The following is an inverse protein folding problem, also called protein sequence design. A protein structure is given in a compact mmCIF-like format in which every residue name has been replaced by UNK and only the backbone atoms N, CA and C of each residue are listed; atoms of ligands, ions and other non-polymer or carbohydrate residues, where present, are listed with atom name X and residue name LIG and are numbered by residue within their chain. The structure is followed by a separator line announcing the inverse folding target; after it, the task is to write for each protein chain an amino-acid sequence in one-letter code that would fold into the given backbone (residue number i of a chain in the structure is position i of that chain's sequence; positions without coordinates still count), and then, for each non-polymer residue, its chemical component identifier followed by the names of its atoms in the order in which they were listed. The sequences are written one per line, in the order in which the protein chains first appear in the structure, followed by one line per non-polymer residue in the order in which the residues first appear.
data_IF_768326512230
#
_entry.id   IF_768326512230
#
_cell.length_a   1.000
_cell.length_b   1.000
_cell.length_c   1.000
_cell.angle_alpha   90.00
_cell.angle_beta   90.00
_cell.angle_gamma   90.00
#
_symmetry.space_group_name_H-M   'P 1'
#
loop_
_entity.id
_entity.type
_entity.pdbx_description
1 polymer ?
#
# COMPACT_ATOMS: atom_id res chain seq x y z
N UNK A 1 -27.51 16.46 13.15
CA UNK A 1 -26.78 17.27 13.18
C UNK A 1 -27.25 18.52 11.58
N UNK A 2 -26.60 18.91 11.04
CA UNK A 2 -26.58 19.84 9.98
C UNK A 2 -25.40 20.25 9.27
N UNK A 3 -25.29 19.58 7.92
CA UNK A 3 -24.05 19.43 7.20
C UNK A 3 -24.29 20.50 5.54
N UNK A 4 -23.55 22.35 5.81
CA UNK A 4 -24.24 23.21 4.72
C UNK A 4 -25.91 23.00 5.35
N UNK A 5 -26.56 22.66 4.00
CA UNK A 5 -27.99 22.29 4.10
C UNK A 5 -28.85 21.56 4.36
N UNK A 6 -28.09 20.09 4.30
CA UNK A 6 -28.54 18.97 4.64
C UNK A 6 -28.26 18.91 5.58
N UNK A 7 -29.79 17.87 6.96
CA UNK A 7 -29.79 17.00 7.85
C UNK A 7 -29.40 15.44 7.67
N UNK A 8 -28.70 15.11 8.56
CA UNK A 8 -28.28 14.15 8.52
C UNK A 8 -28.03 13.47 9.96
N UNK A 9 -28.84 12.39 10.40
CA UNK A 9 -28.59 11.59 12.02
C UNK A 9 -27.20 10.69 11.51
N UNK A 10 -26.29 10.80 12.51
CA UNK A 10 -24.87 9.54 12.92
C UNK A 10 -24.53 10.27 14.40
N UNK A 11 -23.88 8.86 14.43
CA UNK A 11 -22.87 8.49 15.67
C UNK A 11 -22.42 9.37 16.38
N UNK A 12 -22.69 10.00 17.25
CA UNK A 12 -22.29 10.92 18.30
C UNK A 12 -20.75 10.82 18.55
N UNK A 13 -19.79 9.55 18.17
CA UNK A 13 -18.30 9.14 18.50
C UNK A 13 -17.59 9.76 17.44
N UNK A 14 -18.28 10.21 16.26
CA UNK A 14 -17.56 10.98 14.74
C UNK A 14 -16.73 11.73 15.16
N UNK A 15 -15.66 12.16 14.45
CA UNK A 15 -15.56 13.69 14.65
C UNK A 15 -16.39 14.02 13.27
N UNK A 16 -15.99 15.58 13.35
CA UNK A 16 -16.77 16.41 11.97
C UNK A 16 -16.62 16.49 10.50
N UNK A 17 -15.66 15.42 10.64
CA UNK A 17 -14.74 15.22 8.98
C UNK A 17 -15.88 13.99 8.56
N UNK A 18 -15.95 12.90 9.54
CA UNK A 18 -16.14 11.70 9.25
C UNK A 18 -18.11 12.29 9.09
N UNK A 19 -18.64 12.89 9.49
CA UNK A 19 -19.62 13.47 9.76
C UNK A 19 -20.27 14.08 8.46
N UNK A 20 -19.08 15.33 7.52
CA UNK A 20 -19.18 15.72 6.80
C UNK A 20 -18.94 14.24 5.29
N UNK A 21 -17.87 13.54 4.80
CA UNK A 21 -18.05 12.67 4.29
C UNK A 21 -19.30 11.52 4.33
N UNK A 22 -19.81 11.23 5.18
CA UNK A 22 -21.27 10.84 5.34
C UNK A 22 -22.61 11.86 4.86
N UNK A 23 -22.52 13.07 4.94
CA UNK A 23 -23.18 13.80 4.27
C UNK A 23 -22.75 13.85 2.73
N UNK A 24 -21.70 13.09 2.39
CA UNK A 24 -21.25 13.34 1.14
C UNK A 24 -20.49 14.77 0.68
N UNK A 25 -20.35 15.38 1.52
CA UNK A 25 -18.95 16.13 1.50
C UNK A 25 -17.81 16.08 1.78
N UNK A 26 -16.42 16.00 0.92
CA UNK A 26 -15.50 15.74 1.01
C UNK A 26 -14.50 16.94 1.72
N UNK A 27 -13.82 16.60 2.75
CA UNK A 27 -13.52 17.96 3.08
C UNK A 27 -11.39 17.54 3.03
N UNK A 28 -10.93 19.03 2.20
CA UNK A 28 -9.13 18.47 2.11
C UNK A 28 -8.63 18.35 3.57
N UNK A 29 -7.43 17.28 2.78
CA UNK A 29 -6.91 17.01 3.89
C UNK A 29 -4.95 16.56 3.86
N UNK A 30 -4.17 16.45 4.59
CA UNK A 30 -3.16 15.97 4.14
C UNK A 30 -2.64 14.97 5.61
N UNK A 31 -2.52 15.41 6.69
CA UNK A 31 -2.48 14.86 7.83
C UNK A 31 -3.22 13.83 8.39
N UNK A 32 -4.50 13.69 8.29
CA UNK A 32 -5.62 12.75 8.63
C UNK A 32 -5.79 11.50 7.31
N UNK A 33 -5.93 10.38 8.25
CA UNK A 33 -5.42 9.13 7.16
C UNK A 33 -6.40 8.40 8.27
N UNK A 34 -7.93 7.28 7.56
CA UNK A 34 -8.59 6.82 8.30
C UNK A 34 -8.04 5.79 9.23
N UNK A 35 -6.88 5.13 9.30
CA UNK A 35 -6.34 3.90 9.15
C UNK A 35 -5.16 4.14 10.25
N UNK A 36 -5.15 5.85 10.84
CA UNK A 36 -3.93 6.42 11.62
C UNK A 36 -4.29 7.71 12.53
N UNK A 37 -3.97 6.88 14.06
CA UNK A 37 -4.16 8.39 14.76
C UNK A 37 -4.55 9.10 14.22
N UNK A 38 -5.26 10.50 14.89
CA UNK A 38 -5.30 11.82 14.24
C UNK A 38 -4.37 13.01 14.64
N UNK A 39 -3.74 13.43 13.80
CA UNK A 39 -2.59 14.27 14.03
C UNK A 39 -2.86 15.81 14.25
N UNK A 40 -3.97 16.26 13.64
CA UNK A 40 -4.36 17.29 13.54
C UNK A 40 -3.25 18.54 13.15
N UNK A 41 -2.35 18.22 12.48
CA UNK A 41 -1.39 19.40 12.44
C UNK A 41 -1.27 19.97 11.36
N UNK A 42 -2.27 19.42 9.94
CA UNK A 42 -1.83 20.20 8.70
C UNK A 42 -2.81 21.54 8.94
N UNK A 43 -3.99 21.77 9.58
CA UNK A 43 -5.03 22.72 8.98
C UNK A 43 -5.56 22.57 7.99
N UNK A 44 -5.59 21.63 6.88
CA UNK A 44 -6.41 22.21 5.48
C UNK A 44 -7.86 21.42 5.88
N UNK A 45 -8.11 20.49 6.78
CA UNK A 45 -9.54 20.69 7.32
C UNK A 45 -10.68 21.18 8.09
N UNK A 46 -10.25 22.87 7.57
CA UNK A 46 -11.17 23.57 8.52
C UNK A 46 -12.58 23.53 7.74
N UNK A 47 -13.69 24.00 8.81
CA UNK A 47 -14.62 24.37 8.70
C UNK A 47 -15.15 25.21 9.60
N UNK A 48 -16.23 25.39 9.10
CA UNK A 48 -16.80 26.60 10.04
C UNK A 48 -18.27 26.07 10.95
N UNK A 49 -18.32 26.34 12.07
CA UNK A 49 -19.46 25.87 12.91
C UNK A 49 -20.12 27.14 12.98
N UNK A 50 -21.71 27.12 12.97
CA UNK A 50 -22.35 28.04 13.45
C UNK A 50 -22.37 28.41 14.54
N UNK A 51 -22.47 30.02 14.94
CA UNK A 51 -22.00 30.64 16.42
C UNK A 51 -20.58 29.97 17.02
N UNK A 52 -19.80 29.61 16.76
CA UNK A 52 -18.23 29.28 16.25
C UNK A 52 -17.27 30.55 16.00
N UNK A 53 -16.31 31.23 16.88
CA UNK A 53 -15.87 32.69 16.86
C UNK A 53 -14.84 32.13 15.30
N UNK A 54 -14.43 31.26 15.21
CA UNK A 54 -13.10 30.80 14.39
C UNK A 54 -13.63 29.55 13.74
N UNK A 55 -12.55 29.63 12.83
CA UNK A 55 -12.59 27.92 12.24
C UNK A 55 -12.10 26.93 12.77
N UNK A 56 -12.60 25.66 12.87
CA UNK A 56 -11.93 24.46 13.76
C UNK A 56 -11.56 23.33 12.28
N UNK A 57 -10.53 22.54 12.98
CA UNK A 57 -10.00 21.61 12.24
C UNK A 57 -10.80 20.13 12.38
N UNK A 58 -11.71 19.97 11.51
CA UNK A 58 -12.94 18.71 11.41
C UNK A 58 -12.24 17.63 12.11
N UNK A 59 -11.25 17.11 11.40
CA UNK A 59 -10.43 15.91 11.98
C UNK A 59 -10.35 15.47 13.37
N UNK A 60 -10.38 17.01 14.03
CA UNK A 60 -10.13 17.05 15.67
C UNK A 60 -10.93 17.00 16.25
N UNK A 61 -12.21 17.82 15.58
CA UNK A 61 -13.40 18.13 15.97
C UNK A 61 -14.32 17.07 16.51
N UNK A 62 -14.99 16.80 17.76
CA UNK A 62 -15.92 16.01 18.34
C UNK A 62 -17.17 16.81 18.00
N UNK A 63 -18.37 15.39 17.12
CA UNK A 63 -19.48 16.34 17.30
C UNK A 63 -20.45 16.48 17.96
N UNK A 64 -20.68 17.61 18.33
CA UNK A 64 -22.16 17.68 19.35
C UNK A 64 -23.19 17.92 18.72
N UNK A 65 -24.59 17.57 19.65
CA UNK A 65 -25.77 17.30 19.04
C UNK A 65 -26.62 18.88 18.12
N UNK A 66 -27.02 18.67 17.26
CA UNK A 66 -27.77 20.26 16.53
C UNK A 66 -26.62 21.26 16.33
N UNK A 67 -25.26 20.84 16.65
CA UNK A 67 -24.27 21.04 15.22
C UNK A 67 -24.43 21.72 13.91
N UNK A 68 -24.15 22.75 13.50
CA UNK A 68 -24.52 23.32 12.20
C UNK A 68 -23.21 23.85 11.42
N UNK A 69 -22.71 22.80 10.73
CA UNK A 69 -21.39 23.04 10.01
C UNK A 69 -21.22 23.28 8.55
N UNK A 70 -20.47 24.19 8.16
CA UNK A 70 -20.19 25.28 6.91
C UNK A 70 -19.34 24.72 6.27
N UNK A 71 -19.11 23.83 5.21
CA UNK A 71 -17.83 23.62 4.58
C UNK A 71 -17.31 24.17 3.26
N UNK A 72 -18.25 25.13 3.14
CA UNK A 72 -17.75 25.93 1.95
C UNK A 72 -18.06 27.04 1.60
N UNK A 73 -17.81 28.14 3.21
CA UNK A 73 -18.02 29.25 3.34
C UNK A 73 -16.89 30.40 2.63
N UNK A 74 -16.82 31.88 2.52
CA UNK A 74 -16.02 32.27 2.48
C UNK A 74 -14.69 32.43 3.03
N UNK A 75 -14.89 32.22 4.42
CA UNK A 75 -13.89 32.39 5.67
C UNK A 75 -13.36 31.12 5.44
N UNK A 76 -14.21 29.70 5.51
CA UNK A 76 -13.66 28.63 5.15
C UNK A 76 -12.47 28.43 4.04
N UNK A 77 -12.77 28.97 3.04
CA UNK A 77 -11.74 28.95 1.45
C UNK A 77 -10.82 29.98 1.58
N UNK A 78 -10.76 30.95 2.10
CA UNK A 78 -9.80 32.02 3.04
C UNK A 78 -9.13 31.41 3.87
N UNK A 79 -9.11 30.60 4.68
CA UNK A 79 -8.32 30.07 5.78
C UNK A 79 -7.90 28.66 5.03
N UNK A 80 -8.28 28.08 4.20
CA UNK A 80 -7.36 27.16 3.21
C UNK A 80 -6.84 27.57 2.35
N UNK A 81 -7.29 28.52 1.45
CA UNK A 81 -6.03 29.15 1.08
C UNK A 81 -4.66 29.67 1.67
N UNK A 82 -5.07 30.33 2.78
CA UNK A 82 -3.59 30.62 3.92
C UNK A 82 -3.19 29.38 4.16
N UNK A 83 -3.78 28.18 4.48
CA UNK A 83 -3.34 27.10 4.88
C UNK A 83 -1.82 26.62 3.67
N UNK A 84 -2.79 26.51 2.60
CA UNK A 84 -1.88 26.33 1.08
C UNK A 84 -0.88 27.05 1.09
N UNK A 85 -0.54 28.72 0.81
CA UNK A 85 0.54 29.29 0.82
C UNK A 85 1.28 28.75 2.10
N UNK A 86 0.89 28.49 3.40
CA UNK A 86 1.90 28.24 4.24
C UNK A 86 2.57 26.60 4.28
N UNK A 87 1.85 25.71 3.38
CA UNK A 87 2.01 24.58 3.25
C UNK A 87 3.62 24.56 1.62
N UNK A 88 3.14 25.46 0.54
CA UNK A 88 4.25 26.17 -0.26
C UNK A 88 5.22 27.22 -0.47
N UNK A 89 5.19 27.49 0.98
CA UNK A 89 6.33 28.85 1.21
C UNK A 89 7.35 27.79 1.02
N UNK A 90 7.93 26.75 1.70
CA UNK A 90 9.62 25.85 1.51
C UNK A 90 8.79 25.02 0.40
N UNK A 91 8.03 24.40 -0.17
CA UNK A 91 7.94 23.19 -0.87
C UNK A 91 8.33 23.82 -2.48
N UNK A 92 9.64 22.69 -2.59
CA UNK A 92 10.49 23.32 -4.26
C UNK A 92 9.40 23.23 -5.20
N UNK A 93 10.29 23.60 -6.29
CA UNK A 93 9.51 23.85 -7.97
C UNK A 93 9.85 22.65 -8.62
N UNK A 94 9.54 21.58 -8.15
CA UNK A 94 10.43 20.31 -8.11
C UNK A 94 9.18 19.62 -9.24
N UNK A 95 7.71 20.02 -9.30
CA UNK A 95 6.64 18.67 -9.92
C UNK A 95 7.27 18.65 -11.29
N UNK A 96 8.20 18.90 -12.21
CA UNK A 96 8.32 18.49 -13.39
C UNK A 96 9.37 17.12 -12.93
N UNK A 97 9.87 16.99 -12.03
CA UNK A 97 11.11 16.03 -11.81
C UNK A 97 10.59 15.57 -10.75
N UNK A 98 9.32 15.59 -10.30
CA UNK A 98 9.06 14.68 -8.97
C UNK A 98 7.97 13.57 -9.65
N UNK A 99 8.42 12.37 -9.13
CA UNK A 99 7.54 11.16 -9.66
C UNK A 99 6.21 10.69 -8.53
N UNK A 100 5.87 12.13 -7.84
CA UNK A 100 4.31 12.19 -7.45
C UNK A 100 3.67 13.23 -8.25
N UNK A 101 3.84 13.90 -9.57
CA UNK A 101 3.47 14.67 -10.30
C UNK A 101 2.72 13.92 -11.09
N UNK A 102 1.20 14.44 -11.17
CA UNK A 102 -0.08 14.27 -11.57
C UNK A 102 -0.94 12.74 -10.99
N UNK A 103 -0.49 13.06 -9.95
CA UNK A 103 -1.22 12.11 -8.39
C UNK A 103 -0.67 12.42 -7.21
N UNK A 104 -0.18 13.76 -7.22
CA UNK A 104 -0.05 14.52 -5.86
C UNK A 104 -1.09 15.17 -4.87
N UNK A 105 -1.76 14.93 -4.15
CA UNK A 105 -2.59 15.32 -2.90
C UNK A 105 -2.44 16.83 -3.00
N UNK A 106 -0.86 17.34 -2.51
CA UNK A 106 -0.54 18.59 -2.54
C UNK A 106 -0.94 19.78 -4.28
N UNK A 107 -0.72 19.01 -5.13
CA UNK A 107 -0.60 19.43 -6.08
C UNK A 107 -2.39 19.91 -6.92
N UNK A 108 -2.92 18.78 -6.70
CA UNK A 108 -4.34 18.73 -6.54
C UNK A 108 -5.07 19.96 -5.70
N UNK A 109 -4.80 19.78 -4.42
CA UNK A 109 -5.70 20.66 -3.49
C UNK A 109 -4.94 22.23 -3.92
N UNK A 110 -3.40 22.52 -4.26
CA UNK A 110 -3.11 23.91 -4.39
C UNK A 110 -3.82 24.51 -5.81
N UNK A 111 -3.94 23.53 -6.80
CA UNK A 111 -4.73 24.17 -8.23
C UNK A 111 -6.09 24.69 -7.54
N UNK A 112 -7.23 23.74 -6.44
CA UNK A 112 -8.29 24.34 -6.16
C UNK A 112 -8.41 25.57 -4.95
N UNK A 113 -7.59 25.12 -4.17
CA UNK A 113 -7.75 26.36 -3.28
C UNK A 113 -6.28 27.31 -3.17
N UNK A 114 -5.54 27.51 -3.79
CA UNK A 114 -4.21 27.71 -3.97
C UNK A 114 -4.42 29.43 -4.77
N UNK A 115 -2.87 30.10 -4.33
CA UNK A 115 -3.05 31.40 -5.05
C UNK A 115 -2.41 31.01 -6.45
N UNK A 116 -2.36 31.69 -7.22
CA UNK A 116 -1.76 31.70 -8.87
C UNK A 116 -0.61 32.23 -8.62
N UNK A 117 0.07 32.96 -7.72
CA UNK A 117 1.04 33.76 -7.56
C UNK A 117 1.97 33.69 -5.90
N UNK A 118 3.01 33.59 -5.59
CA UNK A 118 3.94 33.77 -4.43
C UNK A 118 4.45 34.94 -3.94
N UNK A 119 3.85 35.20 -2.40
CA UNK A 119 4.05 36.27 -2.06
C UNK A 119 5.38 36.55 -1.21
N UNK A 120 6.09 35.04 -0.87
CA UNK A 120 7.28 34.89 -0.35
C UNK A 120 8.20 34.86 -1.29
N UNK A 121 9.43 35.82 -0.50
CA UNK A 121 10.33 36.32 -1.35
C UNK A 121 11.71 35.81 -0.87
N UNK A 122 11.66 34.95 -0.19
CA UNK A 122 12.77 34.59 0.34
C UNK A 122 13.16 32.87 -0.18
N UNK A 123 14.56 33.21 0.28
CA UNK A 123 14.61 31.24 -0.08
C UNK A 123 14.40 30.36 0.39
N UNK A 124 13.96 29.15 -0.20
CA UNK A 124 13.12 28.11 0.28
C UNK A 124 13.87 27.49 1.09
N UNK A 125 13.90 27.07 2.09
CA UNK A 125 14.37 25.85 2.71
C UNK A 125 14.86 24.81 2.20
N UNK A 126 16.17 23.74 2.11
CA UNK A 126 16.23 22.94 1.64
C UNK A 126 17.02 21.61 2.50
N UNK A 127 16.75 21.12 2.56
CA UNK A 127 16.95 19.73 3.68
C UNK A 127 17.55 18.65 3.04
N UNK A 128 18.68 17.66 3.72
CA UNK A 128 19.31 16.65 3.08
C UNK A 128 18.51 15.54 3.66
N UNK A 129 18.55 14.41 2.43
CA UNK A 129 18.13 13.31 2.09
C UNK A 129 18.12 12.50 2.83
N UNK A 130 17.63 11.57 3.95
CA UNK A 130 17.63 10.46 4.44
C UNK A 130 17.74 9.08 3.79
N UNK A 131 18.57 8.41 4.19
CA UNK A 131 18.25 6.91 4.16
C UNK A 131 17.66 5.98 4.54
N UNK A 132 16.42 5.93 3.92
CA UNK A 132 15.27 4.87 4.13
C UNK A 132 15.55 3.06 3.78
N UNK A 133 16.68 3.03 3.47
CA UNK A 133 17.03 1.60 2.81
C UNK A 133 17.15 1.80 1.51
N UNK A 134 16.45 0.47 0.79
CA UNK A 134 16.64 0.01 -0.72
C UNK A 134 15.51 0.43 -1.77
N UNK A 135 14.10 0.56 -1.27
CA UNK A 135 13.18 0.13 -1.71
C UNK A 135 12.41 1.83 -1.64
N UNK A 136 12.52 2.52 -0.56
CA UNK A 136 12.32 4.31 -0.48
C UNK A 136 13.14 4.87 -0.74
N UNK A 137 12.69 6.10 -1.81
CA UNK A 137 13.58 7.09 -2.17
C UNK A 137 13.17 8.44 -1.68
N UNK A 138 13.64 9.48 -1.20
CA UNK A 138 13.82 9.96 -0.11
C UNK A 138 14.17 11.47 -0.71
N UNK A 139 13.37 12.43 -0.87
CA UNK A 139 13.25 14.23 -1.40
C UNK A 139 13.14 14.67 -0.01
N UNK A 140 13.78 15.12 0.75
CA UNK A 140 13.08 15.43 2.30
C UNK A 140 12.71 17.19 2.23
N UNK A 141 12.98 17.75 1.22
CA UNK A 141 12.59 19.35 0.97
C UNK A 141 11.75 19.15 0.44
N UNK A 142 10.96 18.42 -0.01
CA UNK A 142 9.43 17.99 -0.28
C UNK A 142 8.42 17.63 0.58
N UNK A 143 8.90 17.61 1.39
CA UNK A 143 8.07 17.02 2.79
C UNK A 143 7.62 17.97 3.76
N UNK A 144 5.99 18.12 3.57
CA UNK A 144 5.12 18.65 4.53
C UNK A 144 5.09 18.89 6.08
N UNK A 145 5.39 17.55 6.60
CA UNK A 145 5.24 17.37 7.50
C UNK A 145 3.82 16.79 8.39
N UNK A 146 3.63 16.24 7.91
CA UNK A 146 2.12 15.31 8.11
C UNK A 146 1.95 14.17 8.55
N UNK A 147 3.10 13.92 9.22
CA UNK A 147 3.95 12.91 10.26
C UNK A 147 2.78 11.21 9.98
N UNK A 148 2.39 11.30 8.66
CA UNK A 148 1.44 10.30 7.96
C UNK A 148 2.32 9.28 8.33
N UNK A 149 3.89 8.94 7.86
CA UNK A 149 5.06 8.11 7.79
C UNK A 149 5.34 7.34 9.58
N UNK A 150 5.19 8.35 9.98
CA UNK A 150 5.78 8.00 11.52
C UNK A 150 4.68 7.41 11.94
N UNK A 151 3.57 7.71 11.68
CA UNK A 151 2.29 6.99 12.80
C UNK A 151 2.58 5.84 12.27
N UNK A 152 2.34 5.66 10.99
CA UNK A 152 2.28 4.38 10.11
C UNK A 152 3.51 3.34 10.74
N UNK A 153 4.33 3.32 10.50
CA UNK A 153 5.64 2.80 11.71
C UNK A 153 5.94 2.40 12.62
N UNK A 154 4.36 3.75 13.84
CA UNK A 154 5.07 2.86 15.12
C UNK A 154 3.10 1.94 15.09
N UNK A 155 2.18 2.73 14.71
CA UNK A 155 0.70 2.22 14.60
C UNK A 155 0.62 1.22 13.91
N UNK A 156 0.91 0.77 12.45
CA UNK A 156 0.73 -0.37 11.47
C UNK A 156 1.82 -1.24 11.49
N UNK A 157 3.02 -0.53 11.44
CA UNK A 157 4.48 -1.49 10.85
C UNK A 157 4.99 -2.06 12.46
N UNK A 158 4.91 -1.82 13.52
CA UNK A 158 5.11 -1.85 14.41
C UNK A 158 6.97 -1.66 15.03
N UNK A 159 7.18 -0.89 14.11
CA UNK A 159 8.47 -0.12 14.55
C UNK A 159 8.53 1.29 14.63
N UNK A 160 9.51 1.80 15.84
CA UNK A 160 9.72 2.89 15.89
C UNK A 160 10.79 3.41 15.27
N UNK A 161 11.01 3.14 14.30
CA UNK A 161 12.44 4.13 13.19
C UNK A 161 12.35 4.65 12.34
N UNK A 162 10.91 5.39 12.51
CA UNK A 162 10.70 6.96 12.19
C UNK A 162 10.78 8.05 13.05
N UNK A 163 10.80 9.20 12.73
CA UNK A 163 10.23 10.50 14.24
C UNK A 163 10.52 11.29 13.50
N UNK A 164 10.16 12.35 13.97
CA UNK A 164 10.54 14.15 13.90
C UNK A 164 11.26 14.51 14.89
N UNK A 165 12.11 15.41 14.27
CA UNK A 165 13.35 16.04 14.82
C UNK A 165 12.52 17.52 14.58
N UNK A 166 13.39 18.28 15.60
CA UNK A 166 12.96 19.81 15.70
C UNK A 166 11.55 20.29 15.55
N UNK A 167 11.61 21.39 15.43
CA UNK A 167 10.11 22.08 15.72
C UNK A 167 10.10 23.38 15.08
N UNK A 168 8.82 23.74 14.34
CA UNK A 168 8.47 24.67 13.29
C UNK A 168 9.44 24.43 11.87
N UNK A 169 10.19 25.58 11.44
CA UNK A 169 10.74 25.52 10.29
C UNK A 169 11.78 24.23 10.43
N UNK A 170 12.31 23.95 11.10
CA UNK A 170 14.01 23.26 11.25
C UNK A 170 13.10 21.83 11.83
N UNK A 171 11.81 21.46 11.55
CA UNK A 171 11.50 20.03 12.05
C UNK A 171 11.28 19.30 10.75
N UNK A 172 12.07 18.04 10.96
CA UNK A 172 12.55 17.18 9.94
C UNK A 172 12.09 15.68 10.05
N UNK A 173 11.59 14.90 9.17
CA UNK A 173 10.98 13.79 9.11
C UNK A 173 12.90 12.90 8.95
N UNK A 174 13.03 12.06 9.80
CA UNK A 174 14.64 11.19 9.88
C UNK A 174 14.07 9.60 10.56
N UNK A 175 14.89 8.80 10.28
CA UNK A 175 15.46 7.40 10.44
C UNK A 175 15.98 7.52 12.31
N UNK A 176 15.64 6.84 13.24
CA UNK A 176 16.89 7.11 14.38
C UNK A 176 18.24 6.41 13.76
N UNK A 177 19.15 6.94 14.18
CA UNK A 177 20.17 7.38 13.79
C UNK A 177 21.46 6.68 12.52
N UNK A 178 20.08 7.45 11.15
CA UNK A 178 20.60 7.04 10.26
C UNK A 178 20.00 5.43 9.79
N UNK A 179 19.55 4.66 10.66
CA UNK A 179 19.10 3.58 10.41
C UNK A 179 18.00 3.33 8.76
N UNK A 180 17.93 2.46 8.44
CA UNK A 180 17.24 2.00 7.40
C UNK A 180 16.19 1.40 8.15
N UNK A 181 14.62 1.88 7.63
CA UNK A 181 13.58 0.87 7.59
C UNK A 181 13.87 -0.16 7.30
N UNK A 182 13.64 -1.17 8.28
CA UNK A 182 13.43 -2.97 8.52
C UNK A 182 12.43 -3.51 8.32
N UNK A 183 10.85 -2.88 8.14
CA UNK A 183 9.71 -3.72 8.39
C UNK A 183 9.57 -3.79 6.67
N UNK A 184 8.97 -5.32 7.11
CA UNK A 184 8.17 -5.68 5.62
C UNK A 184 7.19 -5.04 4.88
N UNK A 185 6.80 -4.10 5.77
CA UNK A 185 5.60 -3.18 5.42
C UNK A 185 6.32 -1.65 4.33
N UNK A 186 7.73 -1.63 4.50
CA UNK A 186 7.89 -0.39 4.67
C UNK A 186 7.64 0.26 3.17
N UNK A 187 7.64 -0.15 2.25
CA UNK A 187 6.80 0.36 1.38
C UNK A 187 5.35 1.22 1.22
N UNK A 188 4.64 0.32 1.84
CA UNK A 188 3.69 1.12 2.17
C UNK A 188 3.58 3.11 2.68
N UNK A 189 4.65 3.43 2.54
CA UNK A 189 5.20 4.74 3.52
C UNK A 189 5.25 5.82 1.96
N UNK A 190 5.40 5.22 0.58
CA UNK A 190 4.77 5.40 -0.77
C UNK A 190 3.67 6.00 -0.47
N UNK A 191 2.89 5.17 -0.53
CA UNK A 191 1.21 5.42 -0.51
C UNK A 191 0.74 6.83 0.08
N UNK A 192 1.44 6.42 1.47
CA UNK A 192 0.25 7.11 2.65
C UNK A 192 1.05 8.71 2.00
N UNK A 193 2.34 8.99 1.47
CA UNK A 193 3.02 10.24 1.53
C UNK A 193 1.81 11.44 0.63
N UNK A 194 1.59 12.02 0.95
CA UNK A 194 1.22 12.97 -0.08
C UNK A 194 1.56 13.64 -0.95
N UNK A 195 2.54 13.79 -0.89
CA UNK A 195 3.54 14.05 -1.52
C UNK A 195 4.73 13.59 -2.19
N UNK A 196 6.06 13.99 -2.95
CA UNK A 196 6.95 13.43 -3.51
C UNK A 196 8.51 13.09 -2.52
N UNK A 197 7.73 13.46 -1.57
CA UNK A 197 8.83 13.29 -0.18
C UNK A 197 9.45 11.87 -0.04
N UNK A 198 8.17 10.93 -0.40
CA UNK A 198 8.71 9.12 -0.32
C UNK A 198 7.99 8.69 -1.55
N UNK A 199 8.88 8.23 -2.14
CA UNK A 199 8.68 7.56 -3.50
C UNK A 199 9.59 6.36 -3.77
N UNK A 200 8.88 5.29 -4.73
CA UNK A 200 9.63 4.24 -4.73
C UNK A 200 10.93 4.19 -5.69
N UNK A 201 12.42 3.84 -4.90
CA UNK A 201 13.14 4.37 -6.21
C UNK A 201 13.10 2.73 -7.03
N UNK A 202 12.57 2.15 -6.89
CA UNK A 202 12.78 0.93 -8.29
C UNK A 202 11.76 1.82 -9.38
N UNK A 203 10.40 2.52 -9.05
CA UNK A 203 9.85 2.71 -10.01
C UNK A 203 10.22 4.56 -10.70
N UNK A 204 11.48 4.87 -9.96
CA UNK A 204 12.08 6.27 -10.56
C UNK A 204 12.18 6.43 -11.71
N UNK A 205 11.44 7.68 -12.23
CA UNK A 205 11.66 8.32 -13.71
C UNK A 205 11.30 7.42 -14.87
N UNK A 206 10.40 6.26 -14.03
CA UNK A 206 9.77 5.39 -15.37
C UNK A 206 8.58 6.01 -16.17
N UNK A 207 7.81 6.50 -15.42
CA UNK A 207 6.69 6.87 -15.99
C UNK A 207 5.61 7.86 -15.56
N UNK A 208 4.74 8.51 -15.90
CA UNK A 208 3.85 9.43 -15.62
C UNK A 208 2.84 8.81 -14.95
N UNK A 209 1.68 8.81 -14.49
CA UNK A 209 0.35 8.44 -14.11
C UNK A 209 -0.46 8.02 -15.15
N UNK A 210 -0.75 9.12 -15.87
CA UNK A 210 -1.33 9.19 -17.10
C UNK A 210 -0.95 8.25 -18.34
N UNK A 211 0.61 7.21 -18.05
CA UNK A 211 1.10 6.72 -19.08
C UNK A 211 0.43 5.04 -18.90
N UNK A 212 0.26 5.03 -17.40
CA UNK A 212 -0.06 3.77 -16.96
C UNK A 212 -1.30 3.01 -17.41
N UNK A 213 -1.48 1.86 -17.71
CA UNK A 213 -2.85 0.72 -17.60
C UNK A 213 -2.98 0.42 -15.98
N UNK A 214 -4.04 0.38 -15.48
CA UNK A 214 -4.13 -0.13 -14.10
C UNK A 214 -4.67 -1.34 -14.34
N UNK A 215 -4.77 -2.55 -13.55
CA UNK A 215 -5.46 -3.19 -13.79
C UNK A 215 -5.45 -4.20 -12.38
N UNK A 216 -6.68 -4.47 -11.90
CA UNK A 216 -6.73 -4.78 -10.56
C UNK A 216 -6.59 -6.81 -10.74
N UNK A 217 -5.97 -6.95 -9.62
CA UNK A 217 -5.44 -7.99 -9.48
C UNK A 217 -5.52 -8.51 -8.17
N UNK A 218 -4.97 -9.84 -7.94
CA UNK A 218 -4.64 -10.44 -6.27
C UNK A 218 -3.50 -10.59 -6.22
N UNK A 219 -2.74 -10.90 -5.42
CA UNK A 219 -1.12 -11.22 -5.12
C UNK A 219 -1.30 -12.84 -5.19
N UNK A 220 -0.12 -13.43 -5.47
CA UNK A 220 0.04 -14.79 -5.23
C UNK A 220 1.29 -15.00 -4.93
N UNK A 221 2.40 -13.81 -4.45
CA UNK A 221 3.65 -14.10 -3.59
C UNK A 221 3.55 -14.55 -2.03
N UNK A 222 2.48 -14.07 -1.79
CA UNK A 222 1.94 -15.00 -0.15
C UNK A 222 0.27 -15.37 -0.35
N UNK A 223 0.29 -16.20 0.64
CA UNK A 223 -0.80 -16.94 1.34
C UNK A 223 -2.14 -16.31 1.58
N UNK A 224 -1.96 -14.41 1.86
CA UNK A 224 -2.94 -13.78 2.59
C UNK A 224 -3.81 -13.49 0.80
N UNK A 225 -3.25 -13.37 -0.03
CA UNK A 225 -4.19 -13.01 -1.23
C UNK A 225 -4.20 -11.32 -1.10
N UNK A 226 -3.39 -10.90 -0.78
CA UNK A 226 -3.68 -9.22 -0.97
C UNK A 226 -4.33 -8.51 -1.81
N UNK A 227 -5.11 -7.50 -2.10
CA UNK A 227 -6.09 -6.94 -3.77
C UNK A 227 -5.18 -5.88 -3.83
N UNK A 228 -4.73 -5.88 -5.10
CA UNK A 228 -3.46 -4.89 -5.72
C UNK A 228 -3.93 -4.44 -6.95
N UNK A 229 -3.49 -3.60 -7.44
CA UNK A 229 -3.29 -2.46 -8.60
C UNK A 229 -1.73 -3.36 -9.19
N UNK A 230 -2.00 -3.33 -10.73
CA UNK A 230 -0.61 -3.86 -11.20
C UNK A 230 -0.64 -2.18 -12.30
N UNK A 231 0.05 -1.45 -12.38
CA UNK A 231 0.59 -0.09 -13.35
C UNK A 231 1.61 -0.75 -13.97
N UNK A 232 1.05 -0.84 -15.55
CA UNK A 232 1.81 -1.35 -16.55
C UNK A 232 1.82 -0.21 -17.39
N UNK A 233 2.88 -0.21 -18.69
CA UNK A 233 3.12 0.51 -19.86
C UNK A 233 3.44 -0.70 -20.90
N UNK A 234 3.07 -0.40 -21.81
CA UNK A 234 2.80 -1.71 -22.98
C UNK A 234 2.56 -3.11 -22.24
N UNK A 235 3.96 -3.86 -22.62
CA UNK A 235 4.26 -5.40 -21.67
C UNK A 235 4.60 -4.87 -20.77
N UNK A 236 5.16 -4.12 -20.40
CA UNK A 236 6.53 -4.17 -19.09
C UNK A 236 5.13 -3.71 -17.47
N UNK A 237 5.65 -4.12 -16.42
CA UNK A 237 4.61 -3.90 -14.93
C UNK A 237 5.62 -2.81 -14.55
N UNK A 238 5.35 -1.75 -14.37
CA UNK A 238 6.16 -0.67 -14.07
C UNK A 238 6.29 -0.16 -12.37
N UNK A 239 4.63 -0.73 -11.68
CA UNK A 239 4.58 -0.81 -10.30
C UNK A 239 3.68 -2.04 -9.69
N UNK A 240 3.76 -2.33 -8.37
CA UNK A 240 2.53 -2.56 -7.73
C UNK A 240 2.06 -1.81 -7.08
N UNK A 241 0.99 -1.58 -6.74
CA UNK A 241 -0.19 -1.05 -5.45
C UNK A 241 -0.91 -1.02 -4.62
N UNK A 242 -1.39 -1.29 -3.67
CA UNK A 242 -2.18 -1.66 -2.93
C UNK A 242 -3.50 -1.26 -3.52
N UNK A 243 -5.04 -1.93 -3.32
CA UNK A 243 -6.07 -1.83 -3.62
C UNK A 243 -6.86 -2.16 -1.84
N UNK A 244 -7.62 -1.22 -1.91
CA UNK A 244 -8.34 -1.33 -0.54
C UNK A 244 -9.34 -2.47 -0.58
N UNK A 245 -9.24 -3.36 0.24
CA UNK A 245 -9.53 -4.45 0.80
C UNK A 245 -10.20 -4.50 2.44
N UNK A 246 -10.88 -3.71 3.10
CA UNK A 246 -11.10 -4.31 4.28
C UNK A 246 -11.24 -5.49 4.99
N UNK A 247 -11.50 -6.36 4.11
CA UNK A 247 -11.47 -8.38 4.39
C UNK A 247 -10.27 -8.53 4.60
N UNK A 248 -9.08 -8.56 4.16
CA UNK A 248 -7.93 -9.10 3.57
C UNK A 248 -6.65 -8.29 4.09
N UNK A 249 -6.62 -6.99 3.36
CA UNK A 249 -5.32 -6.45 3.33
C UNK A 249 -5.44 -4.90 3.45
N UNK A 250 -6.58 -4.20 3.85
CA UNK A 250 -7.09 -3.41 3.76
C UNK A 250 -6.75 -2.16 3.39
N UNK A 251 -5.95 -1.62 3.42
CA UNK A 251 -4.92 -0.16 2.48
C UNK A 251 -3.57 -0.96 1.88
N UNK A 252 -2.61 -2.21 3.01
CA UNK A 252 -1.71 -2.50 2.82
C UNK A 252 -1.18 -3.66 2.21
N UNK A 253 -0.03 -3.38 1.70
CA UNK A 253 0.82 -4.41 0.53
C UNK A 253 2.23 -4.55 1.78
N UNK A 254 2.86 -5.87 1.56
CA UNK A 254 4.05 -6.30 1.92
C UNK A 254 5.21 -5.74 0.88
N UNK A 255 6.59 -5.31 1.22
CA UNK A 255 7.82 -4.96 0.00
C UNK A 255 7.31 -6.44 -0.65
N UNK A 256 7.43 -7.84 -0.39
CA UNK A 256 7.27 -8.82 -1.20
C UNK A 256 6.55 -8.75 -2.43
N UNK A 257 5.62 -8.45 -2.23
CA UNK A 257 4.16 -7.40 -3.23
C UNK A 257 4.51 -6.89 -3.64
N UNK A 258 5.05 -6.31 -3.17
CA UNK A 258 5.04 -4.65 -4.37
C UNK A 258 6.33 -4.68 -5.06
N UNK A 259 7.34 -4.84 -4.58
CA UNK A 259 8.47 -5.15 -5.46
C UNK A 259 8.98 -6.89 -5.92
N UNK A 260 8.90 -7.41 -5.73
CA UNK A 260 9.00 -9.28 -6.69
C UNK A 260 8.49 -9.23 -8.30
N UNK A 261 7.93 -8.25 -8.80
CA UNK A 261 6.94 -7.82 -9.88
C UNK A 261 8.16 -8.10 -11.25
N UNK A 262 9.44 -7.86 -11.03
CA UNK A 262 10.61 -8.08 -11.98
C UNK A 262 10.51 -9.15 -12.42
N UNK A 263 10.72 -10.55 -11.13
CA UNK A 263 10.48 -11.68 -11.16
C UNK A 263 10.03 -12.53 -12.53
N UNK A 264 8.78 -11.49 -12.87
CA UNK A 264 8.25 -12.02 -14.27
C UNK A 264 9.01 -11.79 -15.51
N UNK A 265 9.61 -10.89 -15.11
CA UNK A 265 10.51 -10.90 -16.96
C UNK A 265 12.19 -11.71 -16.94
N UNK A 266 12.46 -11.79 -15.96
CA UNK A 266 13.80 -12.33 -15.86
C UNK A 266 14.12 -13.82 -15.62
N UNK A 267 15.18 -14.18 -16.32
CA UNK A 267 14.94 -15.56 -16.27
C UNK A 267 14.05 -16.70 -16.01
N UNK A 268 13.35 -16.24 -17.35
CA UNK A 268 12.04 -17.01 -17.44
C UNK A 268 12.16 -18.19 -18.76
N UNK A 269 11.53 -18.79 -18.48
CA UNK A 269 11.64 -20.20 -20.00
C UNK A 269 10.75 -19.86 -20.67
N UNK A 270 10.26 -19.05 -21.39
CA UNK A 270 9.80 -18.56 -22.74
C UNK A 270 9.78 -19.42 -24.03
N UNK A 271 10.68 -20.76 -24.29
CA UNK A 271 10.81 -21.55 -25.40
C UNK A 271 11.28 -22.42 -24.25
N UNK A 272 10.85 -24.01 -25.33
CA UNK A 272 11.05 -24.76 -25.20
C UNK A 272 12.38 -25.47 -25.56
N UNK A 273 12.92 -26.40 -24.53
CA UNK A 273 14.24 -26.84 -24.43
C UNK A 273 13.84 -28.32 -24.47
N UNK A 274 15.02 -29.29 -25.62
CA UNK A 274 15.42 -30.63 -25.44
C UNK A 274 16.76 -30.52 -25.31
N UNK A 275 17.20 -31.36 -24.29
CA UNK A 275 18.38 -32.12 -23.75
C UNK A 275 19.17 -33.07 -24.45
N UNK A 276 20.27 -33.18 -25.62
CA UNK A 276 20.88 -33.84 -26.24
C UNK A 276 21.85 -34.09 -25.93
N UNK A 277 23.13 -35.17 -25.57
CA UNK A 277 24.16 -35.22 -25.70
C UNK A 277 24.64 -34.15 -24.42
N UNK A 278 24.37 -33.92 -23.08
CA UNK A 278 24.14 -33.14 -22.40
C UNK A 278 24.23 -31.61 -22.62
N UNK A 279 23.45 -31.37 -23.29
CA UNK A 279 23.69 -30.01 -23.90
C UNK A 279 21.97 -29.34 -24.07
N UNK A 280 21.38 -28.44 -23.78
CA UNK A 280 19.89 -27.71 -23.75
C UNK A 280 19.96 -26.92 -25.24
N UNK A 281 19.32 -27.91 -25.74
CA UNK A 281 19.18 -26.91 -27.29
C UNK A 281 17.90 -26.14 -27.51
N UNK A 282 17.26 -25.42 -28.16
CA UNK A 282 16.20 -24.53 -28.26
C UNK A 282 15.43 -25.25 -29.24
N UNK A 283 13.88 -25.87 -29.13
CA UNK A 283 13.02 -26.79 -29.94
C UNK A 283 11.61 -25.95 -30.30
N UNK A 284 11.07 -26.37 -30.89
CA UNK A 284 9.70 -25.86 -31.01
C UNK A 284 8.62 -27.10 -30.16
N UNK A 285 7.29 -26.53 -29.76
CA UNK A 285 6.24 -27.26 -28.98
C UNK A 285 6.05 -28.74 -29.68
N UNK A 286 5.93 -28.64 -30.98
CA UNK A 286 5.81 -30.45 -31.46
C UNK A 286 6.73 -31.19 -30.90
N UNK A 287 7.88 -30.71 -31.44
CA UNK A 287 8.98 -31.50 -31.50
C UNK A 287 9.34 -31.77 -29.94
N UNK A 288 9.04 -30.90 -29.33
CA UNK A 288 8.86 -31.26 -27.42
C UNK A 288 8.27 -32.27 -27.14
N UNK A 289 6.81 -31.92 -27.69
CA UNK A 289 5.59 -32.74 -27.03
C UNK A 289 6.08 -34.06 -27.71
N UNK A 290 6.40 -34.57 -29.15
CA UNK A 290 6.61 -35.68 -29.40
C UNK A 290 7.86 -36.41 -28.74
N UNK A 291 8.79 -35.74 -28.12
CA UNK A 291 9.81 -36.58 -27.28
C UNK A 291 9.14 -36.64 -25.76
N UNK A 292 8.59 -35.56 -25.56
CA UNK A 292 7.94 -36.03 -24.29
C UNK A 292 6.66 -37.69 -24.18
N UNK A 293 6.35 -37.20 -25.19
CA UNK A 293 4.93 -38.58 -25.88
C UNK A 293 5.91 -39.94 -25.55
N UNK A 294 7.01 -39.94 -26.18
CA UNK A 294 7.51 -41.13 -26.31
C UNK A 294 8.23 -41.29 -25.14
N UNK A 295 8.99 -40.61 -24.14
CA UNK A 295 9.75 -40.90 -22.86
C UNK A 295 7.83 -41.39 -22.02
N UNK A 296 7.08 -40.54 -22.32
CA UNK A 296 6.25 -41.12 -21.56
C UNK A 296 5.18 -42.42 -21.41
N UNK A 297 6.01 -43.53 -22.15
CA UNK A 297 5.33 -44.31 -22.82
C UNK A 297 6.45 -45.38 -22.09
N UNK A 298 7.54 -45.29 -21.75
CA UNK A 298 8.54 -45.94 -21.07
C UNK A 298 9.13 -45.77 -19.87
N UNK A 299 8.89 -45.17 -19.57
CA UNK A 299 9.26 -44.08 -18.04
C UNK A 299 7.91 -43.90 -16.96
N UNK A 300 8.72 -43.75 -15.80
CA UNK A 300 7.45 -43.74 -14.53
C UNK A 300 7.31 -42.30 -14.34
N UNK A 301 6.50 -41.44 -15.24
CA UNK A 301 6.68 -39.85 -14.68
C UNK A 301 6.63 -39.52 -13.04
N UNK A 302 7.34 -38.40 -12.44
CA UNK A 302 6.66 -37.77 -11.58
C UNK A 302 6.03 -36.29 -11.89
N UNK A 303 5.35 -35.70 -11.15
CA UNK A 303 4.70 -34.38 -11.61
C UNK A 303 5.30 -33.60 -10.10
N UNK A 304 5.95 -32.52 -10.30
CA UNK A 304 6.43 -31.90 -9.01
C UNK A 304 5.60 -29.79 -9.82
N UNK A 305 5.07 -29.81 -8.83
CA UNK A 305 4.17 -28.45 -9.22
C UNK A 305 4.69 -28.04 -7.89
N UNK A 306 5.14 -26.51 -8.38
CA UNK A 306 5.22 -25.04 -7.77
C UNK A 306 4.22 -24.28 -6.62
N UNK A 307 4.41 -23.45 -6.22
CA UNK A 307 3.64 -22.40 -5.09
C UNK A 307 2.80 -21.70 -5.79
N UNK A 308 3.82 -21.42 -6.88
CA UNK A 308 2.92 -20.27 -7.97
C UNK A 308 1.97 -20.77 -9.00
N UNK A 309 1.48 -22.03 -8.89
CA UNK A 309 0.98 -22.69 -9.91
C UNK A 309 -0.88 -22.57 -10.07
N UNK A 310 -1.37 -21.94 -10.80
CA UNK A 310 -2.84 -21.71 -10.62
C UNK A 310 -3.75 -22.96 -10.51
N UNK A 311 -5.14 -23.34 -9.80
CA UNK A 311 -5.30 -24.48 -9.39
C UNK A 311 -6.06 -25.23 -10.66
N UNK A 312 -6.05 -24.37 -12.15
CA UNK A 312 -6.78 -25.22 -13.42
C UNK A 312 -5.43 -26.06 -13.74
N UNK A 313 -4.24 -25.43 -13.53
CA UNK A 313 -3.18 -26.17 -14.35
C UNK A 313 -2.92 -27.22 -13.07
N UNK A 314 -2.97 -26.92 -11.57
CA UNK A 314 -3.18 -28.13 -11.42
C UNK A 314 -3.95 -29.38 -10.95
N UNK A 315 -4.53 -28.96 -11.31
CA UNK A 315 -5.50 -30.06 -11.60
C UNK A 315 -5.69 -30.66 -13.07
N UNK A 316 -5.32 -29.97 -14.29
CA UNK A 316 -4.84 -30.52 -15.20
C UNK A 316 -3.46 -31.31 -15.32
N UNK A 317 -2.72 -31.28 -14.75
CA UNK A 317 -1.37 -32.03 -13.77
C UNK A 317 -1.91 -33.22 -13.76
N UNK A 318 -2.57 -33.43 -12.49
CA UNK A 318 -3.49 -34.02 -12.12
C UNK A 318 -4.04 -35.28 -12.69
N UNK A 319 -5.09 -34.44 -13.79
CA UNK A 319 -6.13 -35.34 -14.99
C UNK A 319 -4.65 -35.75 -15.75
N UNK A 320 -3.89 -34.93 -16.16
CA UNK A 320 -2.86 -35.77 -17.07
C UNK A 320 -2.01 -36.88 -16.57
N UNK A 321 -1.65 -36.92 -15.30
CA UNK A 321 -0.89 -37.85 -14.59
C UNK A 321 -1.93 -39.33 -14.71
N UNK A 322 -3.30 -38.93 -14.32
CA UNK A 322 -4.33 -40.27 -13.99
C UNK A 322 -4.55 -40.98 -15.09
N UNK A 323 -4.08 -40.11 -16.23
CA UNK A 323 -4.47 -40.68 -17.88
C UNK A 323 -3.40 -42.00 -18.00
N UNK A 324 -2.46 -41.76 -17.35
CA UNK A 324 -1.42 -42.23 -17.56
C UNK A 324 -0.72 -43.87 -16.03
N UNK A 325 -1.99 -43.95 -15.12
CA UNK A 325 -2.46 -44.65 -14.22
C UNK A 325 -1.50 -44.85 -13.24
N UNK A 326 -1.09 -43.37 -13.11
CA UNK A 326 0.26 -42.94 -11.93
C UNK A 326 -0.35 -41.57 -11.43
N UNK A 327 -0.53 -41.91 -10.30
CA UNK A 327 -1.34 -40.18 -8.99
C UNK A 327 0.61 -40.06 -8.66
N UNK A 328 1.55 -39.76 -9.48
CA UNK A 328 2.81 -39.19 -8.88
C UNK A 328 2.73 -38.02 -9.14
N UNK A 329 2.04 -37.05 -8.33
CA UNK A 329 2.06 -35.65 -8.21
C UNK A 329 2.47 -35.48 -6.69
N UNK A 330 3.28 -34.19 -6.86
CA UNK A 330 3.81 -33.99 -5.85
C UNK A 330 3.74 -32.20 -5.93
N UNK A 331 3.04 -31.67 -4.61
CA UNK A 331 3.35 -30.33 -4.59
C UNK A 331 3.73 -29.34 -3.43
N UNK A 332 4.17 -30.45 -2.49
CA UNK A 332 4.47 -29.81 -1.40
C UNK A 332 6.20 -29.79 -1.45
N UNK A 333 6.63 -28.80 -0.77
CA UNK A 333 7.75 -28.25 -0.72
C UNK A 333 9.15 -28.45 0.31
N UNK A 334 8.40 -28.19 1.61
CA UNK A 334 9.17 -28.34 2.63
C UNK A 334 8.46 -30.27 3.65
N UNK A 335 8.95 -31.05 3.14
CA UNK A 335 8.21 -32.29 3.31
C UNK A 335 6.76 -32.14 4.96
N UNK A 336 5.85 -31.04 4.25
CA UNK A 336 4.43 -31.00 5.12
C UNK A 336 3.63 -32.34 5.02
N UNK A 337 3.55 -32.61 6.25
CA UNK A 337 2.31 -33.40 6.15
C UNK A 337 1.48 -33.22 5.59
N UNK A 338 0.30 -33.81 5.08
CA UNK A 338 -0.99 -33.25 4.31
C UNK A 338 -1.86 -34.36 5.44
N UNK A 339 -2.77 -33.58 6.45
CA UNK A 339 -3.13 -34.34 7.44
C UNK A 339 -4.75 -34.73 6.89
N UNK A 340 -5.55 -36.14 6.89
CA UNK A 340 -6.65 -36.38 6.36
C UNK A 340 -7.61 -35.92 6.21
N UNK A 341 -7.68 -34.91 7.00
CA UNK A 341 -9.24 -33.89 7.17
C UNK A 341 -8.62 -32.45 6.72
N UNK A 342 -9.41 -31.75 5.77
CA UNK A 342 -9.30 -30.33 5.31
C UNK A 342 -9.48 -29.67 6.28
N UNK A 343 -10.24 -29.55 7.53
CA UNK A 343 -10.41 -29.06 8.82
C UNK A 343 -8.86 -28.53 9.59
N UNK A 344 -8.14 -29.56 9.76
CA UNK A 344 -6.62 -29.99 10.34
C UNK A 344 -6.16 -28.51 9.61
N UNK A 345 -5.90 -28.21 8.17
CA UNK A 345 -4.88 -27.03 7.70
C UNK A 345 -5.68 -26.36 6.70
N UNK A 346 -6.64 -26.13 6.87
CA UNK A 346 -7.09 -24.72 6.32
C UNK A 346 -6.94 -23.55 7.74
N UNK A 347 -7.04 -22.32 7.20
CA UNK A 347 -7.52 -20.97 7.68
C UNK A 347 -9.05 -20.90 7.24
N UNK A 348 -9.98 -21.05 8.65
CA UNK A 348 -11.52 -21.30 8.30
C UNK A 348 -11.39 -20.08 9.08
N UNK A 349 -11.33 -19.00 9.66
CA UNK A 349 -11.19 -17.69 10.31
C UNK A 349 -11.06 -16.63 9.76
N UNK A 350 -12.15 -15.69 8.85
CA UNK A 350 -11.74 -14.51 8.50
C UNK A 350 -10.77 -13.87 8.52
N UNK A 351 -9.95 -12.79 7.83
CA UNK A 351 -8.84 -12.20 7.77
C UNK A 351 -9.22 -10.90 9.05
N UNK A 352 -10.31 -10.73 8.86
CA UNK A 352 -10.87 -9.40 9.60
C UNK A 352 -11.21 -9.72 10.83
N UNK A 353 -11.30 -11.06 11.70
CA UNK A 353 -11.89 -11.43 12.06
C UNK A 353 -10.47 -11.78 13.56
N UNK A 354 -9.33 -12.18 13.01
CA UNK A 354 -8.37 -12.18 13.59
C UNK A 354 -8.00 -10.80 14.76
N UNK A 355 -8.13 -9.84 14.53
CA UNK A 355 -7.91 -9.07 15.48
C UNK A 355 -8.80 -8.98 16.81
N UNK A 356 -10.21 -10.00 16.86
CA UNK A 356 -11.04 -9.69 17.65
C UNK A 356 -10.81 -11.01 18.49
N UNK A 357 -9.75 -11.79 18.57
CA UNK A 357 -9.52 -13.07 19.25
C UNK A 357 -8.72 -13.14 20.55
N UNK A 358 -9.46 -13.61 21.29
CA UNK A 358 -8.42 -13.62 22.75
C UNK A 358 -7.58 -13.95 23.36
N UNK A 359 -7.03 -14.89 22.13
CA UNK A 359 -5.71 -15.63 22.21
C UNK A 359 -5.91 -16.30 20.72
N UNK A 360 -4.37 -16.01 20.62
CA UNK A 360 -3.85 -16.39 19.49
C UNK A 360 -2.27 -17.27 19.50
N UNK A 361 -2.51 -18.09 19.26
CA UNK A 361 -1.31 -19.31 19.12
C UNK A 361 -0.38 -19.68 18.00
N UNK A 362 0.71 -18.89 17.68
CA UNK A 362 2.21 -19.21 16.47
C UNK A 362 2.91 -20.78 16.79
N UNK A 363 2.50 -22.05 15.99
CA UNK A 363 3.46 -22.80 15.57
C UNK A 363 4.11 -23.48 14.86
N UNK A 364 5.18 -22.99 14.87
CA UNK A 364 6.17 -22.90 13.79
C UNK A 364 6.20 -22.35 12.64
N UNK A 365 5.92 -21.41 12.87
CA UNK A 365 5.76 -19.92 11.78
C UNK A 365 6.20 -18.26 12.31
N UNK A 366 6.46 -17.99 11.46
CA UNK A 366 7.12 -16.57 11.66
C UNK A 366 6.20 -15.76 10.86
N UNK A 367 5.08 -15.15 11.08
CA UNK A 367 4.28 -14.10 10.24
C UNK A 367 4.53 -13.30 9.77
N UNK A 368 5.27 -12.34 10.48
CA UNK A 368 6.11 -10.99 10.01
C UNK A 368 7.02 -10.92 8.68
N UNK A 369 7.74 -12.52 8.54
CA UNK A 369 8.51 -12.53 7.30
C UNK A 369 7.44 -13.21 6.04
N UNK A 370 5.99 -14.36 6.71
CA UNK A 370 5.59 -15.06 5.68
C UNK A 370 4.28 -14.37 5.41
N UNK A 371 3.76 -13.63 6.16
CA UNK A 371 2.72 -13.50 5.91
C UNK A 371 2.39 -11.57 6.31
N UNK A 372 3.68 -10.88 6.43
CA UNK A 372 3.72 -9.27 7.16
C UNK A 372 2.07 -8.69 7.11
N UNK A 373 0.71 -8.99 6.50
CA UNK A 373 -0.48 -8.45 6.91
C UNK A 373 -0.80 -9.07 7.49
N UNK A 374 -0.94 -10.83 8.13
CA UNK A 374 -1.71 -11.39 8.94
C UNK A 374 -0.70 -10.96 10.25
N UNK A 375 1.02 -10.63 10.38
CA UNK A 375 1.53 -10.21 11.67
C UNK A 375 0.83 -8.86 11.89
N UNK A 376 1.04 -7.79 11.07
CA UNK A 376 -0.05 -6.30 11.58
C UNK A 376 -1.22 -6.79 12.05
N UNK A 377 -2.19 -8.00 11.45
CA UNK A 377 -3.30 -7.79 12.46
C UNK A 377 -3.33 -8.99 13.52
N UNK A 378 -2.37 -8.93 13.69
CA UNK A 378 -1.54 -10.32 15.28
C UNK A 378 -1.41 -8.59 16.18
N UNK A 379 -0.78 -8.30 15.72
CA UNK A 379 0.36 -6.99 16.36
C UNK A 379 -0.96 -6.12 16.49
N UNK A 380 -2.32 -5.75 16.25
CA UNK A 380 -3.26 -5.08 16.66
C UNK A 380 -3.54 -5.15 17.89
N UNK A 381 -3.79 -6.45 18.02
CA UNK A 381 -4.54 -7.47 19.44
C UNK A 381 -3.78 -7.02 20.41
N UNK A 382 -2.54 -6.59 20.55
CA UNK A 382 -1.58 -6.16 21.36
C UNK A 382 -1.56 -5.07 21.84
N UNK A 383 -1.47 -4.28 20.64
CA UNK A 383 -1.20 -2.25 20.32
C UNK A 383 -2.58 -1.62 20.81
N UNK A 384 -3.69 -2.32 20.69
CA UNK A 384 -5.19 -1.72 20.54
C UNK A 384 -4.96 -1.33 22.24
N UNK A 385 -5.66 0.12 22.58
CA UNK A 385 -6.11 0.37 23.94
C UNK A 385 -7.28 -0.10 24.64
#
# INVERSE_FOLDING_TARGET
IKVNQKEIQVDKNLTVMQACEIAGEEIPRFCYHDKLSIAGNCRMCLVEIEKAPKLVSSCTMPLMEGMSIITNSEKVNAGRKGVMEFLLINHPLDCPICDQGGECDLQDQAMYYGFDKSRYKENKRAVDNKNMGPLVNTIMTRCIHCTRCVRFATEVAGVPELGMLGRGENAEITTYLEQSITSELSGNVIDLCPVGALTSKPYQFKARPWELKRTDSIDIFDSVGSNIRVDSRAEEILRVTPRTNEYINEEWISDKVRFNYDGYYQQRIDTPYIKENQKLSISNWEESLKVLKDKLKTLKPLALIGEHVDLETGYAIKKFMSNYGKDNVECRTDNHAILESLDSYRFNTPLNEVENSDLIILVGTNPKIETPIINHKICLLYTSP
#
